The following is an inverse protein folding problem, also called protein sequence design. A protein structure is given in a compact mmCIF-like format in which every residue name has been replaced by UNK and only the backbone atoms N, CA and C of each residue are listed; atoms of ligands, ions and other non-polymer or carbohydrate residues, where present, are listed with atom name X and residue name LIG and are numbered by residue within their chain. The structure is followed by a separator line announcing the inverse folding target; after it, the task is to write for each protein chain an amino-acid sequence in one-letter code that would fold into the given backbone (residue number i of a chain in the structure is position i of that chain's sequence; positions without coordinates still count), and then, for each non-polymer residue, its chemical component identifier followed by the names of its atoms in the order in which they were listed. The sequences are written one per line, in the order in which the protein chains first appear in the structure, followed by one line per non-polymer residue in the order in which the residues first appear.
data_IF_479068076058
#
_entry.id   IF_479068076058
#
_cell.length_a   1.000
_cell.length_b   1.000
_cell.length_c   1.000
_cell.angle_alpha   90.00
_cell.angle_beta   90.00
_cell.angle_gamma   90.00
#
_symmetry.space_group_name_H-M   'P 1'
#
loop_
_entity.id
_entity.type
_entity.pdbx_description
1 polymer ?
#
# COMPACT_ATOMS: atom_id res chain seq x y z
N UNK A 1 36.14 39.04 -32.60
CA UNK A 1 36.13 38.29 -31.15
C UNK A 1 35.02 36.86 -31.84
N UNK A 2 35.17 35.92 -31.55
CA UNK A 2 34.75 34.33 -31.92
C UNK A 2 33.39 33.99 -30.14
N UNK A 3 32.99 32.99 -30.51
CA UNK A 3 32.51 32.96 -29.18
C UNK A 3 33.05 32.14 -28.32
N UNK A 4 34.61 31.76 -28.44
CA UNK A 4 35.12 31.29 -27.31
C UNK A 4 35.82 32.20 -26.54
N UNK A 5 35.69 33.66 -26.99
CA UNK A 5 36.26 35.05 -26.43
C UNK A 5 35.32 35.76 -25.57
N UNK A 6 33.85 35.50 -26.19
CA UNK A 6 32.89 36.32 -25.79
C UNK A 6 32.66 36.16 -24.19
N UNK A 7 32.74 36.75 -22.98
CA UNK A 7 32.14 36.82 -21.73
C UNK A 7 30.96 36.91 -21.46
N UNK A 8 30.14 37.74 -22.50
CA UNK A 8 28.39 38.25 -22.42
C UNK A 8 27.71 36.93 -23.04
N UNK A 9 28.09 35.73 -23.44
CA UNK A 9 27.30 34.89 -23.91
C UNK A 9 26.61 33.88 -22.99
N UNK A 10 25.25 34.04 -22.55
CA UNK A 10 24.20 33.67 -21.81
C UNK A 10 24.04 31.91 -21.94
N UNK A 11 24.55 30.91 -21.03
CA UNK A 11 24.16 29.49 -21.16
C UNK A 11 22.94 29.51 -21.48
N UNK A 12 22.55 28.54 -22.20
CA UNK A 12 21.70 27.97 -23.03
C UNK A 12 21.05 26.93 -21.80
N UNK A 13 20.13 26.97 -21.21
CA UNK A 13 19.51 26.20 -20.22
C UNK A 13 18.08 26.01 -20.52
N UNK A 14 17.71 24.50 -20.74
CA UNK A 14 15.95 24.05 -21.62
C UNK A 14 15.40 25.07 -20.38
N UNK A 15 13.84 25.12 -20.56
CA UNK A 15 12.97 25.74 -19.94
C UNK A 15 12.21 24.59 -19.83
N UNK A 16 12.76 23.02 -19.23
CA UNK A 16 12.20 21.98 -19.37
C UNK A 16 12.76 21.00 -18.34
N UNK A 17 12.05 20.53 -17.64
CA UNK A 17 12.82 19.75 -16.19
C UNK A 17 12.25 18.59 -16.26
N UNK A 18 12.96 17.35 -16.79
CA UNK A 18 12.59 15.84 -16.71
C UNK A 18 12.51 15.48 -15.42
N UNK A 19 11.02 14.54 -15.24
CA UNK A 19 11.26 14.10 -13.98
C UNK A 19 11.65 12.65 -13.97
N UNK A 20 13.03 11.99 -13.64
CA UNK A 20 13.24 10.79 -14.32
C UNK A 20 12.80 9.51 -12.73
N UNK A 21 12.55 9.90 -12.07
CA UNK A 21 11.93 9.08 -10.57
C UNK A 21 10.53 8.60 -11.12
N UNK A 22 10.47 7.21 -10.48
CA UNK A 22 9.33 6.72 -11.17
C UNK A 22 8.16 6.98 -9.66
N UNK A 23 6.97 7.29 -10.23
CA UNK A 23 6.19 8.23 -9.34
C UNK A 23 4.23 7.62 -9.49
N UNK A 24 4.78 6.46 -10.05
CA UNK A 24 3.37 5.39 -9.89
C UNK A 24 2.94 5.00 -8.62
N UNK A 25 1.82 5.10 -8.22
CA UNK A 25 1.35 4.89 -6.51
C UNK A 25 -0.27 3.34 -7.62
N UNK A 26 0.64 2.47 -7.83
CA UNK A 26 -0.59 1.61 -8.57
C UNK A 26 -1.77 0.98 -7.43
N UNK A 27 -1.04 0.26 -6.25
CA UNK A 27 -1.70 -0.46 -5.48
C UNK A 27 -3.19 1.11 -4.76
N UNK A 28 -2.34 1.92 -4.47
CA UNK A 28 -2.70 3.14 -3.69
C UNK A 28 -4.28 3.71 -4.53
N UNK A 29 -3.51 3.47 -6.30
CA UNK A 29 -4.76 4.03 -7.00
C UNK A 29 -6.01 2.83 -7.36
N UNK A 30 -5.25 1.72 -7.62
CA UNK A 30 -6.66 0.48 -7.70
C UNK A 30 -7.33 0.55 -6.35
N UNK A 31 -7.03 0.58 -5.23
CA UNK A 31 -7.96 0.60 -4.03
C UNK A 31 -8.95 1.55 -3.98
N UNK A 32 -10.08 1.31 -3.49
CA UNK A 32 -11.36 2.08 -2.79
C UNK A 32 -11.09 2.87 -1.54
N UNK A 33 -11.32 4.01 -1.53
CA UNK A 33 -11.36 4.72 -0.05
C UNK A 33 -12.25 5.01 0.68
N UNK A 34 -12.01 4.85 2.02
CA UNK A 34 -13.28 5.64 2.64
C UNK A 34 -13.02 6.62 3.74
N UNK A 35 -13.87 7.28 4.27
CA UNK A 35 -13.67 8.69 5.33
C UNK A 35 -13.49 7.70 6.65
N UNK A 36 -13.11 7.60 7.55
CA UNK A 36 -13.16 7.55 9.32
C UNK A 36 -12.75 8.56 10.08
N UNK A 37 -13.95 8.79 11.03
CA UNK A 37 -13.59 9.68 11.99
C UNK A 37 -13.11 9.51 13.45
N UNK A 38 -12.64 7.94 13.03
CA UNK A 38 -11.59 8.17 14.69
C UNK A 38 -9.93 7.57 14.30
N UNK A 39 -8.89 7.53 15.19
CA UNK A 39 -7.67 6.80 15.02
C UNK A 39 -7.98 5.56 14.85
N UNK A 40 -8.45 4.27 15.48
CA UNK A 40 -8.77 3.19 15.13
C UNK A 40 -10.19 3.18 14.50
N UNK A 41 -10.10 2.22 12.92
CA UNK A 41 -11.06 1.61 12.96
C UNK A 41 -10.91 0.00 12.71
N UNK A 42 -11.75 -0.05 12.94
CA UNK A 42 -12.55 -1.71 12.90
C UNK A 42 -13.67 -2.19 11.84
N UNK A 43 -13.42 -3.59 11.44
CA UNK A 43 -14.64 -4.21 10.72
C UNK A 43 -14.67 -5.70 11.56
N UNK A 44 -15.18 -6.34 10.69
CA UNK A 44 -15.81 -7.53 11.36
C UNK A 44 -15.49 -8.31 9.62
N UNK A 45 -15.05 -10.14 10.04
CA UNK A 45 -15.52 -10.86 9.41
C UNK A 45 -15.98 -12.08 9.63
N UNK A 46 -16.24 -13.01 8.99
CA UNK A 46 -17.51 -13.66 9.22
C UNK A 46 -17.25 -15.18 7.70
N UNK A 47 -17.14 -16.12 8.48
CA UNK A 47 -16.53 -17.42 7.92
C UNK A 47 -18.10 -18.34 7.25
N UNK A 48 -18.41 -18.35 5.96
CA UNK A 48 -19.60 -19.46 5.89
C UNK A 48 -19.20 -20.99 6.24
N UNK A 49 -20.06 -21.64 6.76
CA UNK A 49 -20.46 -23.13 6.91
C UNK A 49 -19.80 -23.63 5.85
N UNK A 50 -18.91 -24.65 5.82
CA UNK A 50 -18.45 -25.34 4.56
C UNK A 50 -20.17 -25.88 4.34
N UNK A 51 -19.86 -26.63 3.03
CA UNK A 51 -20.83 -26.85 2.45
C UNK A 51 -21.14 -28.38 2.48
N UNK A 52 -22.37 -28.61 2.73
CA UNK A 52 -22.63 -30.12 2.97
C UNK A 52 -23.78 -30.64 1.83
N UNK A 53 -23.47 -31.92 1.24
CA UNK A 53 -24.24 -32.41 0.72
C UNK A 53 -24.98 -33.56 1.16
N UNK A 54 -25.40 -33.65 2.04
CA UNK A 54 -25.48 -34.78 3.16
C UNK A 54 -27.41 -34.31 2.69
N UNK A 55 -27.99 -35.69 2.77
CA UNK A 55 -29.28 -35.69 2.51
C UNK A 55 -29.73 -36.18 4.21
N UNK A 56 -31.22 -35.28 4.55
CA UNK A 56 -31.61 -35.82 5.64
C UNK A 56 -32.50 -37.21 5.57
N UNK A 57 -32.53 -38.08 6.93
CA UNK A 57 -33.80 -39.10 6.73
C UNK A 57 -35.14 -38.21 6.93
N UNK A 58 -36.07 -39.28 6.84
CA UNK A 58 -37.68 -38.95 6.83
C UNK A 58 -37.70 -39.34 8.39
N UNK A 59 -38.05 -38.29 9.04
CA UNK A 59 -38.71 -38.13 10.45
C UNK A 59 -37.52 -37.47 11.27
N UNK A 60 -36.23 -36.53 10.31
CA UNK A 60 -35.14 -36.05 11.24
C UNK A 60 -35.90 -34.89 12.23
N UNK A 61 -35.53 -34.66 12.90
CA UNK A 61 -35.64 -33.58 13.89
C UNK A 61 -34.54 -32.27 13.96
N UNK A 62 -34.31 -31.41 13.64
CA UNK A 62 -33.64 -30.46 13.43
C UNK A 62 -33.23 -29.90 14.93
N UNK A 63 -31.39 -30.49 15.25
CA UNK A 63 -31.22 -29.77 16.27
C UNK A 63 -30.58 -28.39 15.94
N UNK A 64 -30.99 -27.55 17.08
CA UNK A 64 -30.20 -25.77 17.13
C UNK A 64 -28.45 -26.33 17.45
N UNK A 65 -28.00 -25.60 16.42
CA UNK A 65 -26.47 -25.05 16.84
C UNK A 65 -26.32 -23.50 17.28
N UNK A 66 -25.73 -23.09 18.03
CA UNK A 66 -25.66 -21.89 18.14
C UNK A 66 -24.61 -20.95 16.67
N UNK A 67 -24.78 -19.99 16.31
CA UNK A 67 -24.44 -19.24 14.98
C UNK A 67 -22.94 -18.84 15.99
N UNK A 68 -22.30 -18.65 14.92
CA UNK A 68 -20.78 -18.37 15.01
C UNK A 68 -20.44 -16.88 15.34
N UNK A 69 -20.11 -16.45 16.09
CA UNK A 69 -19.65 -14.99 16.41
C UNK A 69 -18.48 -14.59 15.39
N UNK A 70 -18.69 -13.33 14.89
CA UNK A 70 -18.20 -12.43 14.14
C UNK A 70 -16.74 -12.17 14.83
N UNK A 71 -15.58 -12.29 14.08
CA UNK A 71 -14.11 -11.75 14.40
C UNK A 71 -14.37 -10.45 14.28
N UNK A 72 -14.05 -9.62 14.98
CA UNK A 72 -13.34 -7.49 15.06
C UNK A 72 -12.16 -7.88 14.74
N UNK A 73 -11.73 -7.32 13.87
CA UNK A 73 -10.36 -6.43 13.07
C UNK A 73 -10.11 -5.23 13.50
N UNK A 74 -8.86 -4.62 13.66
CA UNK A 74 -8.85 -3.32 13.82
C UNK A 74 -7.49 -3.17 12.89
N UNK A 75 -7.79 -1.80 12.76
CA UNK A 75 -6.32 -0.88 11.96
C UNK A 75 -6.07 0.61 12.23
N UNK A 76 -4.96 1.20 11.83
CA UNK A 76 -4.93 2.35 12.83
C UNK A 76 -4.51 3.15 11.90
N UNK A 77 -5.40 5.15 11.86
CA UNK A 77 -4.90 6.01 11.22
C UNK A 77 -3.38 6.56 11.23
N UNK A 78 -2.83 6.32 10.21
CA UNK A 78 -1.41 7.05 10.32
C UNK A 78 -1.29 8.60 9.75
N UNK A 79 -0.49 8.94 10.51
CA UNK A 79 -0.21 10.42 9.46
C UNK A 79 1.46 10.38 8.86
N UNK A 80 1.05 10.84 7.63
CA UNK A 80 1.99 11.11 6.46
C UNK A 80 2.25 12.57 6.09
N UNK A 81 3.32 13.13 6.89
CA UNK A 81 3.75 14.04 5.84
C UNK A 81 5.04 14.48 4.97
N UNK A 82 5.49 15.33 4.17
CA UNK A 82 6.06 16.52 3.76
C UNK A 82 6.04 17.35 3.73
N UNK A 83 7.62 18.42 4.13
CA UNK A 83 7.53 19.82 3.87
C UNK A 83 8.22 19.88 3.14
N UNK A 84 8.24 21.38 2.44
CA UNK A 84 8.53 21.68 1.42
C UNK A 84 9.34 23.45 1.89
N UNK A 85 10.39 23.66 2.00
CA UNK A 85 10.71 25.23 2.26
C UNK A 85 11.97 25.88 0.91
N UNK A 86 10.77 26.93 0.61
CA UNK A 86 11.84 28.07 0.12
C UNK A 86 12.49 29.05 0.53
N UNK A 87 13.51 29.66 0.18
CA UNK A 87 13.52 30.94 0.44
C UNK A 87 13.34 32.07 -0.03
N UNK A 88 12.58 33.31 0.56
CA UNK A 88 12.09 34.39 -0.12
C UNK A 88 12.99 34.88 -1.82
N UNK A 89 13.91 35.04 -1.48
CA UNK A 89 15.36 35.35 -2.29
C UNK A 89 15.40 34.35 -3.68
N UNK A 90 15.01 32.88 -3.12
CA UNK A 90 14.98 32.02 -4.36
C UNK A 90 13.56 32.23 -5.00
N UNK A 91 12.55 32.18 -4.71
CA UNK A 91 11.31 32.93 -4.86
C UNK A 91 11.04 33.91 -6.17
N UNK A 92 11.93 34.97 -5.22
CA UNK A 92 11.99 36.29 -6.31
C UNK A 92 12.84 36.45 -7.44
N UNK A 93 13.85 34.95 -7.59
CA UNK A 93 14.96 35.06 -8.90
C UNK A 93 13.68 34.40 -9.97
N UNK A 94 14.03 34.62 -10.71
CA UNK A 94 13.60 34.57 -12.18
C UNK A 94 14.33 32.57 -12.26
N UNK A 95 13.95 31.84 -11.96
CA UNK A 95 14.65 30.82 -12.29
C UNK A 95 13.65 29.72 -13.82
N UNK A 96 14.88 29.18 -14.35
CA UNK A 96 14.66 28.58 -16.10
C UNK A 96 13.62 27.72 -15.85
N UNK A 97 12.56 27.37 -16.73
CA UNK A 97 11.92 26.17 -16.11
C UNK A 97 10.21 26.17 -15.31
N UNK A 98 10.54 26.44 -14.55
CA UNK A 98 9.39 27.12 -13.69
C UNK A 98 8.88 28.50 -13.45
N UNK A 99 8.00 28.57 -12.78
CA UNK A 99 6.87 29.80 -12.55
C UNK A 99 7.51 30.43 -11.05
N UNK A 100 6.82 29.61 -10.40
CA UNK A 100 7.33 29.60 -8.91
C UNK A 100 8.30 28.39 -8.14
N UNK A 101 9.13 28.75 -7.82
CA UNK A 101 9.62 27.59 -7.29
C UNK A 101 8.80 27.01 -5.63
N UNK A 102 8.33 27.44 -4.80
CA UNK A 102 7.67 27.12 -4.31
C UNK A 102 6.21 25.69 -4.79
N UNK A 103 6.05 26.66 -5.95
CA UNK A 103 4.83 25.45 -6.33
C UNK A 103 5.34 24.27 -7.14
N UNK A 104 6.41 24.37 -7.25
CA UNK A 104 7.00 22.97 -8.20
C UNK A 104 7.74 22.53 -6.87
N UNK A 105 7.81 22.84 -5.83
CA UNK A 105 8.21 21.94 -4.57
C UNK A 105 7.45 21.39 -3.80
N UNK A 106 6.27 21.99 -3.89
CA UNK A 106 5.13 21.46 -3.28
C UNK A 106 4.61 20.32 -4.44
N UNK A 107 4.54 20.46 -5.70
CA UNK A 107 4.22 19.16 -6.34
C UNK A 107 4.80 17.91 -6.74
N UNK A 108 6.09 18.03 -6.42
CA UNK A 108 7.13 16.93 -6.20
C UNK A 108 7.24 16.70 -4.61
N UNK A 109 6.98 17.37 -3.31
CA UNK A 109 6.61 16.83 -1.92
C UNK A 109 5.03 15.76 -2.14
N UNK A 110 3.76 16.29 -2.80
CA UNK A 110 3.13 15.64 -3.24
C UNK A 110 3.39 14.30 -3.47
N UNK A 111 3.62 14.07 -4.71
CA UNK A 111 4.24 13.05 -5.30
C UNK A 111 4.69 12.34 -4.53
N UNK A 112 5.73 12.64 -3.55
CA UNK A 112 6.89 12.00 -2.79
C UNK A 112 5.69 11.37 -1.67
N UNK A 113 4.89 12.08 -1.09
CA UNK A 113 4.01 11.83 0.32
C UNK A 113 2.88 10.71 -0.44
N UNK A 114 2.33 10.85 -1.62
CA UNK A 114 2.12 9.75 -2.27
C UNK A 114 2.77 8.43 -2.22
N UNK A 115 3.89 8.39 -2.92
CA UNK A 115 4.94 7.40 -2.73
C UNK A 115 5.02 6.50 -1.46
N UNK A 116 5.15 7.38 -0.13
CA UNK A 116 5.19 7.02 1.24
C UNK A 116 4.32 6.58 1.79
N UNK A 117 2.49 6.79 0.91
CA UNK A 117 1.81 6.32 1.61
C UNK A 117 2.10 5.18 1.02
N UNK A 118 1.56 5.01 -0.66
CA UNK A 118 2.25 3.56 -1.30
C UNK A 118 3.03 2.75 -0.29
N UNK A 119 4.03 2.80 0.10
CA UNK A 119 5.17 2.24 0.53
C UNK A 119 4.36 1.13 1.74
N UNK A 120 3.83 2.48 2.42
CA UNK A 120 3.58 1.77 3.95
C UNK A 120 1.91 1.11 3.71
N UNK A 121 1.55 1.11 2.73
CA UNK A 121 0.76 0.18 2.22
C UNK A 121 1.13 -1.42 1.98
N UNK A 122 2.12 -1.26 1.01
CA UNK A 122 2.28 -2.14 0.40
C UNK A 122 3.29 -3.30 1.36
N UNK A 123 4.21 -2.31 2.93
CA UNK A 123 5.12 -3.12 3.01
C UNK A 123 4.49 -3.79 4.08
N UNK A 124 5.20 -5.27 4.57
CA UNK A 124 4.91 -5.88 5.79
C UNK A 124 4.46 -5.44 7.36
N UNK A 125 5.06 -4.13 7.48
CA UNK A 125 4.58 -3.41 8.64
C UNK A 125 3.87 -3.79 9.39
N UNK A 126 3.67 -3.91 11.12
CA UNK A 126 2.54 -4.40 11.66
C UNK A 126 2.06 -3.01 12.38
N UNK A 127 0.90 -3.28 12.88
CA UNK A 127 0.29 -2.06 12.73
C UNK A 127 0.46 -1.66 14.19
N UNK A 128 0.75 -0.86 15.08
CA UNK A 128 1.40 -0.04 15.82
C UNK A 128 0.48 1.52 16.74
N UNK A 129 -0.67 1.34 17.63
CA UNK A 129 -1.38 2.21 18.17
C UNK A 129 -0.74 3.70 18.78
N UNK A 130 0.96 3.27 18.74
CA UNK A 130 1.35 4.95 19.26
C UNK A 130 1.15 5.24 20.55
N UNK A 131 1.63 6.27 21.46
CA UNK A 131 1.55 6.62 22.42
C UNK A 131 2.07 8.12 22.22
N UNK A 132 2.39 8.88 23.51
CA UNK A 132 2.75 9.92 23.18
C UNK A 132 4.15 9.95 22.39
N UNK A 133 5.46 9.12 23.08
CA UNK A 133 6.66 9.33 22.32
C UNK A 133 6.57 8.49 21.04
N UNK A 134 5.58 7.89 20.82
CA UNK A 134 5.74 6.71 19.47
C UNK A 134 4.57 6.86 18.53
N UNK A 135 5.13 7.17 17.28
CA UNK A 135 4.06 7.67 16.48
C UNK A 135 3.01 6.29 16.10
N UNK A 136 2.11 6.47 15.54
CA UNK A 136 1.01 5.44 15.03
C UNK A 136 1.59 4.91 13.36
N UNK A 137 1.49 3.83 13.48
CA UNK A 137 1.46 2.99 11.91
C UNK A 137 0.51 2.14 11.56
N UNK A 138 0.19 2.41 10.73
CA UNK A 138 -0.90 1.46 10.04
C UNK A 138 0.13 0.09 9.46
N UNK A 139 -1.10 -0.89 10.23
CA UNK A 139 -1.07 -2.22 9.07
C UNK A 139 -0.50 -2.26 7.96
N UNK A 140 0.50 -2.93 7.13
CA UNK A 140 0.56 -2.69 5.81
C UNK A 140 -0.44 -3.79 5.05
N UNK A 141 -0.39 -3.74 3.74
CA UNK A 141 -1.93 -4.83 3.49
C UNK A 141 -1.12 -6.40 3.88
N UNK A 142 -0.08 -6.58 3.79
CA UNK A 142 0.24 -8.01 4.01
C UNK A 142 0.18 -8.53 5.64
N UNK A 143 0.30 -7.52 6.31
CA UNK A 143 -0.36 -7.90 8.19
C UNK A 143 -1.58 -8.71 8.23
N UNK A 144 -2.42 -8.41 7.05
CA UNK A 144 -4.07 -8.71 7.03
C UNK A 144 -4.52 -10.58 6.54
N UNK A 145 -3.46 -10.93 5.25
CA UNK A 145 -3.34 -11.84 4.87
C UNK A 145 -2.54 -13.00 4.95
N UNK A 146 -2.98 -13.81 5.80
CA UNK A 146 -2.83 -15.19 6.47
C UNK A 146 -3.18 -16.64 5.86
N UNK A 147 -4.29 -16.33 4.56
CA UNK A 147 -4.30 -17.46 4.04
C UNK A 147 -4.01 -17.43 2.18
N UNK A 148 -3.97 -17.87 1.26
CA UNK A 148 -4.12 -17.73 -0.21
C UNK A 148 -2.72 -17.57 -0.05
N UNK A 149 -1.72 -17.42 0.24
CA UNK A 149 -0.02 -17.35 0.45
C UNK A 149 0.72 -18.09 0.00
N UNK A 150 1.39 -18.15 -0.71
CA UNK A 150 2.94 -18.79 -0.75
C UNK A 150 4.49 -18.30 -0.65
N UNK A 151 4.33 -18.42 0.97
CA UNK A 151 5.55 -17.41 1.28
C UNK A 151 6.68 -18.72 1.11
N UNK A 152 7.94 -18.48 1.28
CA UNK A 152 8.71 -19.19 1.12
C UNK A 152 9.17 -20.09 2.13
N UNK A 153 10.03 -21.33 2.53
CA UNK A 153 10.33 -22.41 3.53
C UNK A 153 10.48 -20.98 4.42
N UNK A 154 9.92 -21.56 6.36
CA UNK A 154 10.07 -20.96 7.07
C UNK A 154 9.27 -19.62 7.52
N UNK A 155 8.81 -19.09 6.15
CA UNK A 155 7.59 -17.99 6.27
C UNK A 155 6.38 -18.33 6.88
N UNK A 156 5.90 -17.27 7.42
CA UNK A 156 4.44 -17.38 7.83
C UNK A 156 3.58 -16.03 7.80
N UNK A 157 2.46 -16.41 7.60
CA UNK A 157 1.23 -15.09 7.78
C UNK A 157 1.41 -14.77 9.33
N UNK A 158 1.05 -13.41 9.63
CA UNK A 158 0.90 -13.36 11.32
C UNK A 158 -0.68 -12.89 11.36
N UNK A 159 -1.27 -12.31 10.42
CA UNK A 159 -2.67 -11.66 10.72
C UNK A 159 -2.80 -10.42 11.38
N UNK A 160 -3.91 -10.25 11.98
CA UNK A 160 -4.81 -9.51 12.68
C UNK A 160 -4.06 -7.98 13.02
N UNK A 161 -2.84 -7.63 11.98
CA UNK A 161 -2.14 -6.27 11.72
C UNK A 161 -0.33 -6.55 12.53
N UNK A 162 -0.28 -7.55 12.72
CA UNK A 162 0.60 -8.41 12.82
C UNK A 162 1.83 -8.40 11.89
N UNK A 163 2.88 -7.69 12.02
CA UNK A 163 3.95 -8.25 10.43
C UNK A 163 4.42 -9.82 10.18
N UNK A 164 4.22 -10.27 9.38
CA UNK A 164 4.50 -11.67 8.59
C UNK A 164 5.98 -11.67 8.65
N UNK A 165 6.72 -12.74 8.82
CA UNK A 165 7.56 -13.60 8.88
C UNK A 165 8.29 -13.66 7.25
N UNK A 166 9.00 -13.14 6.40
CA UNK A 166 10.20 -13.63 5.84
C UNK A 166 10.02 -15.22 5.14
N UNK A 167 9.94 -15.99 4.56
CA UNK A 167 10.77 -17.21 3.73
C UNK A 167 11.89 -17.19 3.37
N UNK A 168 12.23 -17.79 2.82
CA UNK A 168 13.42 -18.04 2.32
C UNK A 168 13.20 -17.77 0.53
N UNK A 169 13.81 -16.45 0.26
CA UNK A 169 13.89 -16.43 -1.35
C UNK A 169 13.84 -16.87 -2.49
N UNK A 170 12.98 -17.20 -3.15
CA UNK A 170 12.97 -18.03 -4.06
C UNK A 170 12.18 -16.96 -5.97
N UNK A 171 12.62 -17.90 -6.89
CA UNK A 171 12.56 -17.58 -8.02
C UNK A 171 10.71 -17.40 -8.21
N UNK A 172 10.61 -16.06 -8.94
CA UNK A 172 8.92 -16.65 -9.26
C UNK A 172 8.85 -17.57 -10.34
N UNK A 173 7.61 -18.34 -10.09
CA UNK A 173 7.42 -19.19 -11.36
C UNK A 173 6.17 -18.95 -11.52
N UNK A 174 5.64 -19.31 -12.61
CA UNK A 174 4.24 -19.94 -13.17
C UNK A 174 3.45 -20.62 -12.53
N UNK A 175 3.92 -21.53 -11.62
CA UNK A 175 3.50 -22.64 -11.16
C UNK A 175 3.53 -22.22 -9.12
N UNK A 176 3.68 -20.77 -9.40
CA UNK A 176 3.78 -20.22 -8.00
C UNK A 176 2.28 -19.15 -7.75
N UNK A 177 2.34 -18.75 -8.87
CA UNK A 177 1.37 -17.62 -9.48
C UNK A 177 -0.37 -18.32 -9.64
N UNK A 178 0.13 -19.80 -10.83
CA UNK A 178 -1.24 -20.77 -10.78
C UNK A 178 -2.12 -20.77 -9.31
N UNK A 179 -0.93 -21.40 -8.39
CA UNK A 179 -1.24 -22.42 -7.33
C UNK A 179 -2.11 -20.97 -6.62
N UNK A 180 -1.52 -19.69 -6.12
CA UNK A 180 -2.25 -18.97 -5.36
C UNK A 180 -3.45 -18.69 -5.74
N UNK A 181 -3.49 -18.09 -7.47
CA UNK A 181 -4.84 -17.53 -8.19
C UNK A 181 -5.97 -19.17 -7.79
N UNK A 182 -5.43 -20.19 -8.02
CA UNK A 182 -6.27 -21.63 -7.83
C UNK A 182 -6.97 -21.47 -5.84
N UNK A 183 -5.59 -21.12 -5.50
CA UNK A 183 -6.39 -20.92 -3.89
C UNK A 183 -7.49 -19.92 -3.54
N UNK A 184 -7.24 -18.70 -4.15
CA UNK A 184 -7.80 -17.60 -4.31
C UNK A 184 -9.24 -18.06 -4.60
N UNK A 185 -9.62 -18.84 -5.49
CA UNK A 185 -10.59 -18.95 -6.66
C UNK A 185 -11.37 -20.27 -5.50
N UNK A 186 -10.71 -21.18 -4.79
CA UNK A 186 -11.44 -22.03 -4.54
C UNK A 186 -11.91 -21.42 -2.96
N UNK A 187 -11.37 -20.10 -2.26
CA UNK A 187 -11.95 -19.51 -1.04
C UNK A 187 -12.82 -18.49 -1.63
N UNK A 188 -13.38 -18.18 -3.16
CA UNK A 188 -14.09 -17.62 -3.52
C UNK A 188 -13.99 -16.29 -3.47
N UNK A 189 -12.47 -15.67 -3.93
CA UNK A 189 -11.85 -14.99 -4.39
C UNK A 189 -11.53 -14.62 -6.45
N UNK A 190 -11.81 -13.45 -6.29
CA UNK A 190 -11.45 -13.17 -8.06
C UNK A 190 -10.93 -11.91 -8.01
N UNK A 191 -9.58 -12.91 -8.76
CA UNK A 191 -8.41 -11.47 -8.60
C UNK A 191 -8.51 -10.87 -9.49
N UNK A 192 -8.36 -9.54 -9.73
CA UNK A 192 -8.52 -9.01 -11.49
C UNK A 192 -6.84 -7.98 -11.14
N UNK A 193 -6.20 -8.13 -10.61
CA UNK A 193 -4.70 -7.17 -10.56
C UNK A 193 -3.78 -7.93 -10.06
N UNK A 194 -2.59 -8.16 -10.53
CA UNK A 194 -1.01 -8.41 -9.65
C UNK A 194 -0.73 -7.21 -9.86
N UNK A 195 0.33 -6.94 -8.81
CA UNK A 195 0.89 -5.67 -8.71
C UNK A 195 2.65 -6.96 -8.16
N UNK A 196 3.45 -6.24 -8.90
CA UNK A 196 4.85 -6.63 -8.58
C UNK A 196 5.93 -5.76 -8.47
N UNK A 197 6.91 -5.07 -7.85
CA UNK A 197 8.06 -4.96 -7.68
C UNK A 197 9.14 -5.29 -8.76
N UNK A 198 10.06 -4.22 -9.12
CA UNK A 198 11.03 -4.68 -10.37
C UNK A 198 12.23 -5.06 -9.39
#
# INVERSE_FOLDING_TARGET
ETAYTATADREALSNVIYNISPGATPFMSAIGKNNVKNVVFDWQTESLPTASGAGQLEGFELSRSAATATTRVSNVCQISSRDATVSGSQESSDPAGKKSEMAHQLSIMSKALKRDMETALCQKGAKTTGNASTARVTGGFESWITSNVSRGSSGSGAGAGAAPTDGTQRALTETLLKSVLQSCFSNGGEPSMAICGL
#
